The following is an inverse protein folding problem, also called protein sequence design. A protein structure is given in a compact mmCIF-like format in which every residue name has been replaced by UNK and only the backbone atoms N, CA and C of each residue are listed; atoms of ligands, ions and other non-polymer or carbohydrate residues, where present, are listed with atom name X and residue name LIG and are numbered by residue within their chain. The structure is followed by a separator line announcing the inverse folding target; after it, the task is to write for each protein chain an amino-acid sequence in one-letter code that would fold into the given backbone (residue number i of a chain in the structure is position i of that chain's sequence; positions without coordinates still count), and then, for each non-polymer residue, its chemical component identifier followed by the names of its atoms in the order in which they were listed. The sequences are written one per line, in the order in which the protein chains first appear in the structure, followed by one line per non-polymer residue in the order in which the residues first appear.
data_IF_828206541428
#
_entry.id   IF_828206541428
#
_cell.length_a   1.000
_cell.length_b   1.000
_cell.length_c   1.000
_cell.angle_alpha   90.00
_cell.angle_beta   90.00
_cell.angle_gamma   90.00
#
_symmetry.space_group_name_H-M   'P 1'
#
loop_
_entity.id
_entity.type
_entity.pdbx_description
1 polymer ?
#
# COMPACT_ATOMS: atom_id res chain seq x y z
N UNK A 1 -12.87 -26.47 9.18
CA UNK A 1 -11.20 -26.54 8.98
C UNK A 1 -10.41 -25.20 8.62
N UNK A 2 -10.48 -24.25 8.94
CA UNK A 2 -10.05 -23.19 8.74
C UNK A 2 -8.48 -23.46 7.99
N UNK A 3 -7.86 -22.75 6.81
CA UNK A 3 -6.49 -22.97 6.16
C UNK A 3 -6.26 -21.99 7.54
N UNK A 4 -5.00 -23.05 8.46
CA UNK A 4 -3.77 -21.93 9.07
C UNK A 4 -2.95 -20.95 8.15
N UNK A 5 -3.73 -19.62 8.51
CA UNK A 5 -2.83 -18.62 7.58
C UNK A 5 -1.53 -18.58 8.46
N UNK A 6 -0.37 -18.50 7.49
CA UNK A 6 0.96 -18.30 7.98
C UNK A 6 1.04 -16.89 7.53
N UNK A 7 2.40 -16.27 8.41
CA UNK A 7 2.72 -15.23 7.79
C UNK A 7 3.18 -14.95 7.01
N UNK A 8 4.03 -16.13 6.35
CA UNK A 8 4.27 -16.02 4.75
C UNK A 8 3.17 -15.97 3.68
N UNK A 9 1.72 -16.27 3.83
CA UNK A 9 0.87 -16.31 2.90
C UNK A 9 0.39 -14.82 3.22
N UNK A 10 0.69 -14.24 4.95
CA UNK A 10 -0.24 -12.83 5.11
C UNK A 10 0.72 -11.95 4.12
N UNK A 11 2.03 -11.95 3.77
CA UNK A 11 3.24 -11.29 3.41
C UNK A 11 2.86 -11.11 1.68
N UNK A 12 2.81 -12.76 1.50
CA UNK A 12 2.25 -12.70 0.22
C UNK A 12 1.25 -11.47 -0.70
N UNK A 13 -0.04 -11.88 0.07
CA UNK A 13 -1.43 -11.39 -0.40
C UNK A 13 -0.76 -9.79 -0.41
N UNK A 14 -0.22 -9.10 0.87
CA UNK A 14 0.54 -7.83 0.89
C UNK A 14 1.09 -7.22 -0.43
N UNK A 15 2.18 -8.28 -0.91
CA UNK A 15 2.99 -8.22 -1.70
C UNK A 15 2.28 -8.37 -3.42
N UNK A 16 1.55 -8.77 -3.14
CA UNK A 16 0.73 -8.79 -4.08
C UNK A 16 -0.24 -7.81 -4.68
N UNK A 17 -0.99 -7.45 -3.61
CA UNK A 17 -1.76 -5.73 -3.63
C UNK A 17 -0.84 -4.77 -4.16
N UNK A 18 0.36 -4.72 -3.88
CA UNK A 18 1.42 -3.60 -3.73
C UNK A 18 2.03 -3.89 -5.28
N UNK A 19 1.69 -5.11 -6.13
CA UNK A 19 2.52 -5.33 -6.92
C UNK A 19 2.09 -4.71 -8.23
N UNK A 20 0.93 -4.35 -8.72
CA UNK A 20 0.55 -2.88 -9.26
C UNK A 20 1.39 -1.43 -9.66
N UNK A 21 1.79 -1.56 -8.53
CA UNK A 21 2.70 0.09 -8.39
C UNK A 21 4.61 -0.13 -8.12
N UNK A 22 4.57 -1.52 -7.81
CA UNK A 22 6.48 -1.55 -7.71
C UNK A 22 6.61 -1.02 -6.61
N UNK A 23 5.30 -0.82 -5.51
CA UNK A 23 5.89 0.09 -4.19
C UNK A 23 6.58 -0.78 -3.13
N UNK A 24 6.13 -2.51 -3.56
CA UNK A 24 6.84 -2.85 -2.61
C UNK A 24 8.62 -3.24 -2.41
N UNK A 25 9.25 -3.17 -1.65
CA UNK A 25 10.55 -2.96 -1.33
C UNK A 25 11.22 -4.07 -1.96
N UNK A 26 12.38 -3.47 -3.01
CA UNK A 26 13.16 -4.57 -3.73
C UNK A 26 14.06 -5.13 -2.66
N UNK A 27 14.36 -6.31 -2.93
CA UNK A 27 15.75 -6.87 -2.34
C UNK A 27 16.59 -6.22 -2.66
N UNK A 28 18.03 -6.36 -1.78
CA UNK A 28 19.27 -6.01 -1.48
C UNK A 28 20.41 -5.96 -2.63
N UNK A 29 19.61 -7.20 -2.97
CA UNK A 29 20.65 -8.20 -4.44
C UNK A 29 19.55 -8.04 -5.71
N UNK A 30 18.93 -6.89 -5.18
CA UNK A 30 17.83 -6.83 -7.06
C UNK A 30 18.66 -6.01 -8.23
N UNK A 31 19.01 -6.49 -9.55
CA UNK A 31 19.58 -6.41 -10.48
C UNK A 31 19.36 -4.96 -10.79
N UNK A 32 20.13 -4.26 -11.17
CA UNK A 32 20.27 -2.99 -11.50
C UNK A 32 19.25 -2.49 -12.11
N UNK A 33 18.54 -3.13 -13.36
CA UNK A 33 17.95 -2.30 -14.20
C UNK A 33 16.61 -2.94 -13.44
N UNK A 34 16.37 -3.92 -13.01
CA UNK A 34 14.77 -4.08 -12.14
C UNK A 34 14.77 -2.61 -11.51
N UNK A 35 15.65 -2.52 -10.52
CA UNK A 35 15.69 -1.02 -9.79
C UNK A 35 15.56 0.58 -10.64
N UNK A 36 15.77 0.32 -12.07
CA UNK A 36 15.86 1.59 -12.62
C UNK A 36 14.55 1.41 -13.06
N UNK A 37 13.64 0.47 -13.89
CA UNK A 37 12.72 -0.15 -14.26
C UNK A 37 11.55 -0.04 -13.17
N UNK A 38 11.70 -0.17 -11.77
CA UNK A 38 10.69 0.08 -10.95
C UNK A 38 10.94 1.91 -10.60
N UNK A 39 12.02 2.39 -10.71
CA UNK A 39 11.69 3.63 -10.57
C UNK A 39 11.04 4.53 -12.11
N UNK A 40 11.63 4.46 -13.22
CA UNK A 40 10.80 4.80 -14.21
C UNK A 40 9.45 4.45 -14.18
N UNK A 41 9.32 3.31 -13.88
CA UNK A 41 7.75 3.17 -13.62
C UNK A 41 6.62 3.62 -12.67
N UNK A 42 7.53 4.20 -11.49
CA UNK A 42 6.83 4.92 -10.47
C UNK A 42 6.66 6.27 -10.78
N UNK A 43 7.46 6.80 -11.78
CA UNK A 43 7.31 8.45 -12.35
C UNK A 43 6.39 8.35 -13.68
N UNK A 44 5.97 7.47 -14.30
CA UNK A 44 5.15 7.31 -14.85
C UNK A 44 3.36 6.91 -14.10
N UNK A 45 3.41 6.49 -12.81
CA UNK A 45 2.34 6.59 -12.01
C UNK A 45 1.89 8.15 -11.09
N UNK A 46 3.05 8.69 -10.89
CA UNK A 46 3.25 10.22 -11.30
C UNK A 46 1.97 10.70 -12.12
N UNK A 47 3.19 11.02 -13.39
CA UNK A 47 2.51 11.77 -14.46
C UNK A 47 1.01 11.13 -14.52
N UNK A 48 0.74 9.63 -14.60
CA UNK A 48 -0.51 9.34 -14.44
C UNK A 48 -1.66 10.18 -13.37
N UNK A 49 -1.33 9.77 -12.17
CA UNK A 49 -1.83 10.89 -11.22
C UNK A 49 -2.06 11.88 -11.48
N UNK A 50 -0.95 12.99 -11.54
CA UNK A 50 -1.38 14.15 -11.77
C UNK A 50 -2.02 14.70 -13.13
N UNK A 51 -1.77 14.11 -14.15
CA UNK A 51 -2.90 14.47 -14.80
C UNK A 51 -4.59 14.58 -14.53
N UNK A 52 -4.47 12.99 -14.05
CA UNK A 52 -6.03 13.24 -13.30
C UNK A 52 -6.49 14.06 -12.31
N UNK A 53 -5.22 14.32 -11.32
CA UNK A 53 -5.79 15.77 -10.43
C UNK A 53 -5.71 16.44 -11.28
N UNK A 54 -5.13 17.60 -12.34
CA UNK A 54 -5.33 18.67 -12.74
C UNK A 54 -6.96 18.31 -13.32
N UNK A 55 -7.03 17.62 -13.96
CA UNK A 55 -8.53 17.49 -14.32
C UNK A 55 -10.02 17.50 -13.23
N UNK A 56 -9.67 17.19 -12.12
CA UNK A 56 -10.69 17.47 -11.31
C UNK A 56 -10.49 18.65 -10.09
N UNK A 57 -9.37 18.97 -10.03
CA UNK A 57 -9.32 20.36 -9.81
C UNK A 57 -9.64 21.27 -10.82
N UNK A 58 -9.50 21.30 -12.14
CA UNK A 58 -10.55 22.12 -13.00
C UNK A 58 -11.98 21.36 -13.09
N UNK A 59 -12.86 20.96 -12.97
CA UNK A 59 -13.81 20.65 -12.38
C UNK A 59 -14.10 21.23 -11.33
N UNK A 60 -13.80 21.10 -10.17
CA UNK A 60 -13.99 21.94 -8.96
C UNK A 60 -14.20 23.34 -9.19
N UNK A 61 -13.13 24.08 -9.70
CA UNK A 61 -13.05 25.47 -10.27
C UNK A 61 -14.43 26.04 -10.84
N UNK A 62 -14.73 24.85 -11.97
CA UNK A 62 -15.84 25.33 -12.91
C UNK A 62 -17.00 25.25 -12.39
N UNK A 63 -17.29 23.97 -11.14
CA UNK A 63 -18.56 23.62 -10.99
C UNK A 63 -18.40 23.86 -9.17
N UNK A 64 -17.57 24.97 -8.89
CA UNK A 64 -18.04 26.01 -7.43
C UNK A 64 -19.60 25.99 -6.85
N UNK A 65 -20.21 26.11 -7.44
CA UNK A 65 -21.66 26.22 -7.11
C UNK A 65 -22.30 24.94 -7.14
N UNK A 66 -22.02 23.83 -7.59
CA UNK A 66 -22.38 22.86 -7.92
C UNK A 66 -21.95 21.94 -6.59
N UNK A 67 -22.26 21.60 -5.24
CA UNK A 67 -21.94 21.13 -3.98
C UNK A 67 -21.56 19.50 -4.27
N UNK A 68 -22.49 18.88 -5.10
CA UNK A 68 -22.33 17.72 -5.38
C UNK A 68 -21.33 17.03 -6.61
N UNK A 69 -21.11 17.74 -7.44
CA UNK A 69 -19.86 17.64 -8.22
C UNK A 69 -18.68 18.10 -7.89
N UNK A 70 -19.00 19.01 -6.97
CA UNK A 70 -17.65 19.47 -6.33
C UNK A 70 -17.22 18.22 -4.90
N UNK A 71 -17.95 17.62 -4.29
CA UNK A 71 -17.55 16.58 -3.01
C UNK A 71 -17.57 15.18 -3.72
N UNK A 72 -18.12 15.11 -5.37
CA UNK A 72 -17.32 14.21 -5.93
C UNK A 72 -16.04 14.01 -6.34
N UNK A 73 -15.43 15.24 -6.93
CA UNK A 73 -14.45 15.68 -7.40
C UNK A 73 -13.61 15.60 -6.37
N UNK A 74 -13.54 16.43 -5.53
CA UNK A 74 -12.66 16.53 -4.14
C UNK A 74 -12.31 15.09 -3.57
N UNK A 75 -13.58 13.99 -3.18
CA UNK A 75 -13.21 12.77 -2.68
C UNK A 75 -12.35 11.45 -3.61
N UNK A 76 -12.34 12.20 -5.28
CA UNK A 76 -11.41 11.34 -5.84
C UNK A 76 -10.21 11.87 -5.97
N UNK A 77 -10.02 13.48 -5.61
CA UNK A 77 -8.39 13.81 -5.83
C UNK A 77 -7.93 13.54 -4.39
N UNK A 78 -8.62 13.69 -3.38
CA UNK A 78 -7.60 12.98 -1.80
C UNK A 78 -6.64 11.63 -2.23
N UNK A 79 -7.52 10.66 -2.72
CA UNK A 79 -6.55 9.79 -2.94
C UNK A 79 -5.51 9.71 -3.98
N UNK A 80 -5.61 11.01 -5.01
CA UNK A 80 -4.28 11.21 -5.80
C UNK A 80 -3.77 12.03 -4.96
N UNK A 81 -3.61 12.37 -4.13
CA UNK A 81 -2.52 13.45 -3.62
C UNK A 81 -1.93 12.47 -2.34
N UNK A 82 -2.61 11.28 -1.64
CA UNK A 82 -2.30 9.79 -1.04
C UNK A 82 -1.28 9.37 -1.97
N UNK A 83 -1.32 8.95 -3.50
CA UNK A 83 -0.91 8.50 -4.15
C UNK A 83 0.29 9.40 -4.12
N UNK A 84 0.64 10.36 -4.20
CA UNK A 84 1.49 11.08 -4.52
C UNK A 84 2.82 11.49 -3.44
N UNK A 85 2.08 11.40 -2.00
CA UNK A 85 2.56 11.42 -1.21
C UNK A 85 3.49 10.17 -0.94
N UNK A 86 2.90 8.80 -0.83
CA UNK A 86 2.95 7.51 -0.16
C UNK A 86 4.03 7.13 -1.20
N UNK A 87 4.30 7.52 -2.75
CA UNK A 87 5.68 7.40 -3.60
C UNK A 87 6.75 8.12 -3.73
N UNK A 88 6.20 9.60 -3.14
CA UNK A 88 7.64 10.08 -2.33
C UNK A 88 7.90 9.40 -0.89
N UNK A 89 7.43 9.11 -0.12
CA UNK A 89 7.33 8.89 1.42
C UNK A 89 8.46 7.46 1.30
N UNK A 90 7.68 5.86 -0.04
CA UNK A 90 8.40 4.96 -0.27
C UNK A 90 9.66 5.53 -1.24
N UNK A 91 10.35 6.29 -1.44
CA UNK A 91 11.39 6.66 -1.97
C UNK A 91 12.29 7.13 -1.28
N UNK A 92 11.82 8.50 -0.15
CA UNK A 92 12.69 8.69 0.65
C UNK A 92 13.21 7.78 1.88
N UNK A 93 12.59 6.81 2.25
CA UNK A 93 12.53 5.95 3.29
C UNK A 93 12.57 4.29 2.36
N UNK A 94 12.95 4.27 1.57
CA UNK A 94 13.82 3.24 0.66
C UNK A 94 14.42 1.86 1.07
N UNK A 95 15.68 2.40 1.46
CA UNK A 95 16.76 2.19 2.09
C UNK A 95 15.75 1.29 3.73
N UNK A 96 15.54 2.21 4.42
CA UNK A 96 14.57 1.64 5.64
C UNK A 96 13.49 0.69 5.66
N UNK A 97 13.02 1.09 4.73
CA UNK A 97 11.91 -0.05 4.23
C UNK A 97 12.08 -1.25 3.87
N UNK A 98 12.94 -1.07 3.10
CA UNK A 98 13.69 -2.25 2.26
C UNK A 98 14.91 -3.12 3.82
N UNK A 99 15.87 -2.40 4.38
CA UNK A 99 15.74 -3.46 6.04
C UNK A 99 14.93 -3.70 6.56
N UNK A 100 13.87 -3.35 6.99
CA UNK A 100 12.84 -4.17 7.73
C UNK A 100 11.97 -4.97 7.22
N UNK A 101 11.83 -4.44 6.25
CA UNK A 101 11.09 -5.69 5.03
C UNK A 101 11.90 -7.17 5.15
N UNK A 102 13.54 -7.13 5.03
CA UNK A 102 14.17 -8.01 4.89
C UNK A 102 13.83 -8.66 6.29
N UNK A 103 14.04 -8.15 7.26
CA UNK A 103 14.55 -8.29 8.10
C UNK A 103 12.96 -9.25 9.32
N UNK A 104 12.22 -8.77 8.78
CA UNK A 104 10.82 -9.22 8.81
C UNK A 104 10.55 -11.06 8.00
N UNK A 105 11.03 -10.81 6.83
CA UNK A 105 10.91 -12.14 5.85
C UNK A 105 12.02 -13.02 6.41
N UNK A 106 13.72 -12.43 6.95
CA UNK A 106 14.56 -13.32 7.14
C UNK A 106 13.74 -14.12 8.93
N UNK A 107 13.25 -13.32 9.99
CA UNK A 107 12.49 -13.72 10.93
C UNK A 107 11.60 -14.80 10.92
N UNK A 108 10.62 -14.33 9.44
CA UNK A 108 9.77 -15.90 9.35
C UNK A 108 10.06 -16.41 8.69
N UNK A 109 11.42 -16.82 8.21
CA UNK A 109 11.84 -18.18 7.35
C UNK A 109 12.59 -18.87 8.66
N UNK A 110 12.66 -18.26 9.89
CA UNK A 110 13.58 -19.15 11.27
C UNK A 110 12.45 -19.20 12.20
N UNK A 111 11.29 -18.68 12.12
CA UNK A 111 10.55 -18.62 13.23
C UNK A 111 10.73 -20.16 13.95
N UNK A 112 10.39 -20.04 15.13
CA UNK A 112 10.65 -21.09 16.26
C UNK A 112 9.09 -21.12 16.56
N UNK A 113 8.71 -22.66 17.31
CA UNK A 113 7.44 -22.91 17.50
C UNK A 113 6.92 -21.73 18.60
N UNK A 114 7.62 -21.73 19.39
CA UNK A 114 7.13 -20.06 20.62
C UNK A 114 6.94 -19.11 20.18
N UNK A 115 7.58 -18.44 18.86
CA UNK A 115 7.72 -17.20 18.16
C UNK A 115 6.26 -17.61 17.74
N UNK A 116 6.01 -18.54 17.07
CA UNK A 116 4.80 -18.73 15.69
C UNK A 116 3.76 -18.70 16.62
N UNK A 117 3.53 -19.29 18.28
CA UNK A 117 2.02 -18.93 18.82
C UNK A 117 1.92 -17.36 18.76
N UNK A 118 3.05 -16.40 19.28
CA UNK A 118 2.57 -15.14 19.77
C UNK A 118 2.36 -14.37 17.64
N UNK A 119 2.98 -14.73 16.75
CA UNK A 119 3.07 -14.20 15.54
C UNK A 119 1.65 -14.67 14.91
N UNK A 120 1.12 -15.94 15.55
CA UNK A 120 -0.72 -16.42 14.83
C UNK A 120 -1.24 -15.49 15.73
N UNK A 121 -1.58 -15.09 16.62
CA UNK A 121 -2.24 -14.23 17.55
C UNK A 121 -2.07 -13.11 17.20
N UNK A 122 -1.51 -12.02 16.69
CA UNK A 122 -1.24 -10.96 15.99
C UNK A 122 -1.93 -11.15 14.29
N UNK A 123 -1.73 -12.12 13.36
CA UNK A 123 -2.43 -12.35 12.84
C UNK A 123 -4.18 -13.05 13.07
N UNK A 124 -4.13 -13.68 13.64
CA UNK A 124 -5.93 -13.66 14.05
C UNK A 124 -6.64 -12.29 14.43
N UNK A 125 -5.63 -11.30 15.19
CA UNK A 125 -6.46 -10.47 15.38
C UNK A 125 -6.49 -9.19 14.27
N UNK A 126 -5.42 -9.28 13.33
CA UNK A 126 -5.43 -7.93 12.29
C UNK A 126 -5.98 -8.60 10.75
N UNK A 127 -5.80 -10.10 11.08
CA UNK A 127 -6.23 -10.17 9.30
C UNK A 127 -7.92 -9.97 8.64
N UNK A 128 -8.36 -10.33 9.39
CA UNK A 128 -9.82 -9.59 9.02
C UNK A 128 -9.97 -8.05 9.22
N UNK A 129 -9.23 -7.50 10.00
CA UNK A 129 -9.40 -6.13 9.48
C UNK A 129 -8.75 -5.59 8.44
N UNK A 130 -7.58 -5.89 8.36
CA UNK A 130 -6.47 -5.52 6.87
C UNK A 130 -6.75 -6.27 5.96
N UNK A 131 -7.17 -7.87 5.68
CA UNK A 131 -7.37 -7.98 4.62
C UNK A 131 -9.07 -7.57 4.37
N UNK A 132 -10.14 -7.37 5.26
CA UNK A 132 -11.29 -7.06 4.67
C UNK A 132 -11.60 -5.23 4.01
N UNK A 133 -10.26 -4.70 4.55
CA UNK A 133 -10.04 -3.37 4.20
C UNK A 133 -9.50 -3.51 2.89
N UNK A 134 -8.24 -4.56 2.38
CA UNK A 134 -7.85 -4.64 0.99
C UNK A 134 -8.90 -4.64 0.46
N UNK A 135 -10.04 -5.63 0.45
CA UNK A 135 -10.85 -6.53 -0.35
C UNK A 135 -11.45 -5.15 -0.69
N UNK A 136 -12.04 -4.09 0.51
CA UNK A 136 -12.96 -3.32 0.06
C UNK A 136 -12.41 -2.23 -1.06
N UNK A 137 -11.18 -2.16 -0.30
CA UNK A 137 -10.53 -0.89 -1.36
C UNK A 137 -10.60 -1.33 -3.17
N UNK A 138 -9.94 -2.41 -3.37
CA UNK A 138 -9.85 -3.00 -4.58
C UNK A 138 -11.41 -2.78 -5.29
N UNK A 139 -12.46 -3.53 -4.16
CA UNK A 139 -13.88 -3.69 -4.77
C UNK A 139 -14.59 -1.88 -5.16
N UNK A 140 -13.95 -0.85 -4.44
CA UNK A 140 -14.36 0.24 -4.83
C UNK A 140 -13.87 1.07 -5.86
N UNK A 141 -12.39 0.24 -6.07
CA UNK A 141 -11.76 0.27 -7.23
C UNK A 141 -12.42 0.08 -8.76
N UNK A 142 -13.26 -1.12 -8.43
CA UNK A 142 -14.13 -1.92 -9.10
C UNK A 142 -15.06 -0.81 -9.66
N UNK A 143 -16.11 -0.41 -8.81
CA UNK A 143 -17.34 0.52 -8.54
C UNK A 143 -17.06 1.31 -9.65
N UNK A 144 -15.67 2.36 -9.27
CA UNK A 144 -15.49 3.59 -9.67
C UNK A 144 -15.48 3.69 -11.15
N UNK A 145 -14.62 1.89 -12.09
CA UNK A 145 -14.55 1.81 -13.12
C UNK A 145 -15.60 1.15 -13.51
N UNK A 146 -16.38 1.02 -13.15
CA UNK A 146 -17.88 0.17 -13.41
C UNK A 146 -18.79 1.57 -13.80
N UNK A 147 -18.27 3.23 -13.55
CA UNK A 147 -18.88 4.10 -13.42
C UNK A 147 -19.52 4.75 -14.59
N UNK A 148 -19.01 4.88 -15.84
CA UNK A 148 -19.60 4.83 -17.48
C UNK A 148 -20.71 3.92 -17.93
N UNK A 149 -20.73 2.53 -17.46
CA UNK A 149 -21.68 1.93 -17.09
C UNK A 149 -23.24 2.12 -16.85
N UNK A 150 -22.93 2.55 -15.29
CA UNK A 150 -23.90 2.67 -14.17
C UNK A 150 -24.55 3.85 -13.76
N UNK A 151 -23.39 4.83 -14.07
CA UNK A 151 -24.06 6.59 -14.22
C UNK A 151 -23.81 6.72 -15.74
N UNK A 152 -24.43 7.79 -16.13
CA UNK A 152 -24.48 8.08 -17.53
C UNK A 152 -23.37 9.31 -17.99
N UNK A 153 -22.16 8.59 -17.53
CA UNK A 153 -20.87 9.28 -17.36
C UNK A 153 -19.64 8.96 -18.75
N UNK A 154 -19.14 9.75 -18.92
CA UNK A 154 -18.07 8.87 -19.83
C UNK A 154 -16.96 8.09 -19.66
N UNK A 155 -16.55 8.99 -18.51
CA UNK A 155 -14.94 8.06 -17.80
C UNK A 155 -15.67 7.64 -16.36
N UNK A 156 -14.33 6.92 -15.76
CA UNK A 156 -14.85 6.65 -14.19
C UNK A 156 -14.45 8.08 -13.33
N UNK A 157 -13.79 9.03 -13.60
CA UNK A 157 -14.40 9.95 -12.71
C UNK A 157 -14.67 11.31 -13.50
N UNK A 158 -15.04 12.27 -12.74
CA UNK A 158 -15.51 13.62 -13.40
C UNK A 158 -14.52 14.49 -13.60
N UNK A 159 -13.54 14.23 -14.16
CA UNK A 159 -12.11 14.83 -14.34
C UNK A 159 -12.94 15.77 -15.41
N UNK A 160 -12.37 17.01 -15.65
CA UNK A 160 -12.47 18.00 -17.00
C UNK A 160 -11.12 18.33 -17.46
N UNK A 161 -10.96 18.03 -18.88
CA UNK A 161 -9.95 18.26 -19.83
C UNK A 161 -10.09 20.17 -20.40
N UNK A 162 -8.74 20.73 -20.66
CA UNK A 162 -9.39 21.99 -21.11
C UNK A 162 -9.09 21.45 -22.86
N UNK A 163 -9.17 19.93 -23.47
CA UNK A 163 -9.73 19.98 -24.64
C UNK A 163 -10.53 19.14 -25.09
N UNK A 164 -10.83 18.64 -26.31
CA UNK A 164 -12.12 18.10 -26.28
C UNK A 164 -11.10 16.13 -26.22
N UNK A 165 -12.23 15.83 -25.37
CA UNK A 165 -11.86 14.18 -24.57
C UNK A 165 -12.91 13.52 -25.65
N UNK A 166 -14.05 13.83 -26.66
CA UNK A 166 -14.81 13.02 -26.71
C UNK A 166 -14.83 12.05 -27.97
N UNK A 167 -13.59 12.64 -28.82
CA UNK A 167 -13.62 11.71 -30.10
C UNK A 167 -12.17 11.10 -29.52
N UNK A 168 -12.31 9.93 -31.05
CA UNK A 168 -11.37 8.73 -30.93
C UNK A 168 -10.05 9.20 -31.89
N UNK A 169 -8.92 8.90 -31.08
CA UNK A 169 -8.45 8.07 -30.34
C UNK A 169 -8.39 8.38 -28.65
N UNK A 170 -8.74 9.69 -28.59
CA UNK A 170 -8.62 10.47 -27.36
C UNK A 170 -9.50 10.16 -26.44
N UNK A 171 -10.48 9.80 -26.63
CA UNK A 171 -11.71 8.84 -25.23
C UNK A 171 -11.51 7.66 -24.63
N UNK A 172 -10.55 6.49 -25.80
CA UNK A 172 -10.00 5.70 -25.36
C UNK A 172 -8.83 5.66 -24.24
N UNK A 173 -7.82 6.62 -24.30
CA UNK A 173 -6.46 7.27 -24.17
C UNK A 173 -6.66 7.83 -22.50
N UNK A 174 -7.69 8.24 -22.77
CA UNK A 174 -8.30 9.27 -21.43
C UNK A 174 -9.15 7.84 -20.10
N UNK A 175 -9.77 6.99 -20.94
CA UNK A 175 -11.07 6.30 -19.99
C UNK A 175 -9.37 5.02 -19.74
N UNK A 176 -8.51 4.71 -20.82
CA UNK A 176 -7.55 3.24 -20.37
C UNK A 176 -6.54 4.12 -19.23
N UNK A 177 -6.41 5.60 -19.33
CA UNK A 177 -4.87 6.24 -18.17
C UNK A 177 -6.19 6.49 -17.08
N UNK A 178 -7.17 7.16 -16.88
CA UNK A 178 -7.89 6.98 -15.25
C UNK A 178 -8.25 5.65 -14.93
N UNK A 179 -8.75 4.30 -15.64
CA UNK A 179 -8.88 2.83 -15.55
C UNK A 179 -7.24 3.29 -14.35
N UNK A 180 -6.14 3.07 -14.92
CA UNK A 180 -4.79 3.41 -14.84
C UNK A 180 -4.84 4.04 -13.43
N UNK A 181 -5.05 5.10 -13.35
CA UNK A 181 -5.01 6.05 -11.96
C UNK A 181 -6.10 5.66 -10.33
N UNK A 182 -7.01 4.88 -11.20
CA UNK A 182 -7.89 4.50 -10.15
C UNK A 182 -7.38 3.00 -9.51
N UNK A 183 -6.73 2.00 -10.10
CA UNK A 183 -5.88 0.69 -9.57
C UNK A 183 -4.63 1.09 -9.44
N UNK A 184 -3.80 2.25 -9.11
CA UNK A 184 -2.86 3.04 -8.94
C UNK A 184 -3.12 3.40 -7.28
N UNK A 185 -3.97 4.10 -7.72
CA UNK A 185 -4.82 4.76 -5.86
C UNK A 185 -4.99 3.68 -4.80
N UNK A 186 -6.14 1.91 -5.29
CA UNK A 186 -5.92 1.28 -4.60
C UNK A 186 -5.15 0.66 -4.04
N UNK A 187 -4.02 0.41 -5.18
CA UNK A 187 -2.80 -0.27 -4.76
C UNK A 187 -2.15 0.71 -3.30
N UNK A 188 -1.95 2.13 -3.78
CA UNK A 188 -0.79 3.16 -2.90
C UNK A 188 -2.16 3.49 -1.35
N UNK A 189 -3.25 3.11 -1.16
CA UNK A 189 -3.89 2.82 0.01
C UNK A 189 -3.90 1.33 0.56
N UNK A 190 -3.56 0.24 -0.21
CA UNK A 190 -2.61 -0.40 0.27
C UNK A 190 -1.30 -0.65 0.58
N UNK A 191 -0.96 0.35 0.90
CA UNK A 191 0.53 0.77 1.25
C UNK A 191 0.43 1.19 3.16
N UNK A 192 -1.26 1.69 3.56
CA UNK A 192 -1.23 1.83 4.34
C UNK A 192 -1.20 0.53 5.03
N UNK A 193 -1.79 -1.10 4.52
CA UNK A 193 -1.82 -1.98 5.57
C UNK A 193 -0.45 -2.96 5.24
N UNK A 194 0.58 -2.36 4.81
CA UNK A 194 1.88 -2.74 4.50
C UNK A 194 2.92 -2.07 5.57
N UNK A 195 2.24 -0.83 5.83
CA UNK A 195 3.02 -0.41 7.24
C UNK A 195 2.25 -0.92 8.56
N UNK A 196 1.08 -1.05 8.52
CA UNK A 196 0.51 -1.51 9.53
C UNK A 196 1.22 -2.97 9.63
N UNK A 197 1.65 -3.93 8.55
CA UNK A 197 2.09 -5.04 8.53
C UNK A 197 3.67 -5.10 9.71
N UNK A 198 4.23 -3.90 8.95
CA UNK A 198 5.27 -3.78 9.62
C UNK A 198 5.09 -3.39 11.25
N UNK A 199 4.52 -2.53 11.76
CA UNK A 199 4.17 -2.01 12.97
C UNK A 199 3.66 -3.02 13.72
N UNK A 200 2.55 -3.89 13.33
CA UNK A 200 2.18 -5.26 14.01
C UNK A 200 3.06 -6.01 13.98
N UNK A 201 3.91 -6.47 13.58
CA UNK A 201 4.98 -7.60 13.53
C UNK A 201 6.48 -6.65 14.03
N UNK A 202 6.57 -6.00 14.68
CA UNK A 202 7.66 -4.85 15.15
C UNK A 202 6.66 -5.44 17.00
N UNK A 203 5.40 -5.12 16.99
CA UNK A 203 5.02 -4.70 18.28
C UNK A 203 4.95 -6.72 18.45
N UNK A 204 4.64 -7.42 17.90
CA UNK A 204 4.91 -8.81 18.34
C UNK A 204 6.66 -9.30 18.17
N UNK A 205 7.44 -8.42 17.89
CA UNK A 205 8.67 -8.98 18.57
C UNK A 205 9.13 -8.34 19.88
N UNK A 206 8.49 -7.14 19.62
CA UNK A 206 8.47 -6.54 21.17
C UNK A 206 7.81 -7.22 22.51
N UNK A 207 6.55 -8.23 22.09
CA UNK A 207 6.25 -8.97 23.05
C UNK A 207 6.92 -10.29 23.69
N UNK A 208 7.58 -11.09 22.25
CA UNK A 208 8.48 -12.00 22.40
C UNK A 208 9.15 -11.40 23.23
N UNK A 209 10.50 -10.44 23.04
CA UNK A 209 11.32 -9.98 23.68
C UNK A 209 11.07 -9.68 25.41
N UNK A 210 9.84 -9.35 25.52
CA UNK A 210 8.85 -9.44 27.09
C UNK A 210 9.13 -10.56 27.80
N UNK A 211 8.58 -11.51 26.83
CA UNK A 211 8.05 -12.73 27.57
C UNK A 211 9.74 -13.27 27.73
N UNK A 212 10.58 -13.23 26.76
CA UNK A 212 12.35 -13.93 27.11
C UNK A 212 12.53 -13.01 28.48
N UNK A 213 12.66 -11.67 28.49
CA UNK A 213 12.72 -10.80 29.53
C UNK A 213 12.22 -11.62 30.90
N UNK A 214 11.30 -12.24 30.95
CA UNK A 214 10.19 -12.55 32.08
C UNK A 214 11.11 -14.10 32.36
N UNK A 215 11.36 -14.70 32.17
CA UNK A 215 11.95 -16.14 32.32
C UNK A 215 14.10 -16.04 32.30
N UNK A 216 14.59 -14.53 32.18
CA UNK A 216 15.81 -14.49 32.24
C UNK A 216 16.08 -14.85 33.88
N UNK A 217 17.20 -15.71 34.00
CA UNK A 217 17.90 -16.76 35.02
C UNK A 217 18.70 -16.06 35.60
N UNK A 218 19.97 -15.12 34.44
CA UNK A 218 21.52 -15.10 34.33
C UNK A 218 21.32 -13.83 33.58
N UNK A 219 22.73 -13.14 34.37
CA UNK A 219 23.35 -11.44 33.47
C UNK A 219 23.90 -11.84 32.12
N UNK A 220 24.23 -12.76 31.76
CA UNK A 220 24.09 -13.15 30.32
C UNK A 220 22.86 -13.02 29.46
N UNK A 221 21.76 -13.84 29.56
CA UNK A 221 21.13 -13.85 29.14
C UNK A 221 19.87 -12.41 29.41
N UNK A 222 20.02 -11.49 30.11
CA UNK A 222 20.15 -10.30 30.62
C UNK A 222 20.81 -9.27 29.94
N UNK A 223 22.02 -9.52 29.34
CA UNK A 223 22.15 -8.78 28.27
C UNK A 223 22.32 -8.57 26.93
N UNK A 224 21.78 -10.22 26.57
CA UNK A 224 21.64 -10.68 24.94
C UNK A 224 20.33 -9.88 24.76
N UNK A 225 19.03 -10.17 25.75
CA UNK A 225 17.85 -9.44 25.44
C UNK A 225 18.28 -7.69 25.69
N UNK A 226 18.41 -7.19 26.22
CA UNK A 226 19.02 -5.93 26.52
C UNK A 226 19.62 -5.11 24.78
N UNK A 227 20.53 -6.32 24.42
CA UNK A 227 21.37 -5.92 23.27
C UNK A 227 20.12 -6.46 21.95
N UNK A 228 19.09 -7.34 22.29
CA UNK A 228 17.96 -7.48 21.23
C UNK A 228 17.03 -6.51 20.80
N UNK A 229 16.77 -5.86 22.40
CA UNK A 229 15.84 -4.83 22.49
C UNK A 229 17.02 -3.40 21.67
N UNK A 230 17.84 -3.28 21.75
CA UNK A 230 18.68 -2.03 21.47
C UNK A 230 18.37 -2.30 19.98
N UNK A 231 18.33 -3.62 19.14
CA UNK A 231 18.78 -3.66 17.84
C UNK A 231 17.34 -3.34 17.45
N UNK A 232 16.13 -4.04 17.89
CA UNK A 232 14.99 -3.61 17.40
C UNK A 232 14.03 -2.28 17.48
N UNK A 233 14.86 -1.19 18.19
CA UNK A 233 14.98 -0.22 17.90
C UNK A 233 15.80 1.35 17.23
N UNK A 234 16.76 0.67 16.46
CA UNK A 234 17.06 1.15 15.06
C UNK A 234 16.57 1.05 14.06
#
# INVERSE_FOLDING_TARGET
MWLKLTIKKVIAIVKLSLFITWCWPLPKDAIKLKVICAGVYQYFCLIVTFSVALGLINTVRNHFDDPVIMAKSISVLCPAIQVVYNIVCCKVNCYRLQLVTFEMENFCKLLKPREEIVIQRYIHKCVYFYGGSMIWIYLSAVFIMSGPITLDQYFPTNAEYPFNVYHQPIKSIIFIQQTIACIQGAAQLCMNIFIALLLWFASARFEILVEKLQEVTNLYELKECIQEHQNLLK
#
